data_IF_400442491663
#
_entry.id   IF_400442491663
#
_cell.length_a   1.000
_cell.length_b   1.000
_cell.length_c   1.000
_cell.angle_alpha   90.00
_cell.angle_beta   90.00
_cell.angle_gamma   90.00
#
_symmetry.space_group_name_H-M   'P 1'
#
loop_
_entity.id
_entity.type
_entity.pdbx_description
1 polymer ?
#
# COMPACT_ATOMS: atom_id res chain seq x y z
N UNK A 1 -21.39 -35.45 -5.67
CA UNK A 1 -20.78 -34.58 -5.21
C UNK A 1 -19.33 -34.36 -5.13
N UNK A 2 -19.34 -35.12 -3.44
CA UNK A 2 -17.72 -34.84 -3.11
C UNK A 2 -16.61 -35.68 -3.56
N UNK A 3 -17.05 -36.69 -4.14
CA UNK A 3 -15.82 -37.61 -5.13
C UNK A 3 -15.61 -36.91 -6.43
N UNK A 4 -16.64 -36.42 -7.39
CA UNK A 4 -16.23 -35.81 -8.11
C UNK A 4 -15.19 -34.27 -7.76
N UNK A 5 -15.34 -33.50 -6.81
CA UNK A 5 -14.01 -32.97 -6.15
C UNK A 5 -13.31 -33.05 -5.83
N UNK A 6 -13.37 -34.67 -5.47
CA UNK A 6 -11.88 -35.28 -4.83
C UNK A 6 -10.88 -35.55 -6.40
N UNK A 7 -11.40 -35.79 -7.22
CA UNK A 7 -10.71 -36.71 -8.48
C UNK A 7 -10.11 -34.91 -8.95
N UNK A 8 -11.02 -34.12 -9.42
CA UNK A 8 -10.35 -32.67 -10.07
C UNK A 8 -9.24 -32.36 -9.23
N UNK A 9 -9.01 -32.44 -7.57
CA UNK A 9 -8.11 -31.68 -6.86
C UNK A 9 -6.87 -32.52 -7.09
N UNK A 10 -7.12 -34.25 -7.00
CA UNK A 10 -5.86 -35.32 -7.30
C UNK A 10 -5.19 -34.86 -9.12
N UNK A 11 -6.10 -34.59 -9.72
CA UNK A 11 -6.14 -34.37 -10.72
C UNK A 11 -5.11 -32.59 -11.30
N UNK A 12 -5.44 -31.91 -10.72
CA UNK A 12 -5.34 -30.29 -11.02
C UNK A 12 -3.60 -30.43 -10.03
N UNK A 13 -3.61 -31.57 -8.86
CA UNK A 13 -2.05 -31.72 -8.24
C UNK A 13 -0.92 -32.34 -9.32
N UNK A 14 -1.63 -34.02 -9.87
CA UNK A 14 -1.11 -34.41 -10.48
C UNK A 14 -0.38 -33.47 -11.79
N UNK A 15 -1.40 -32.28 -12.51
CA UNK A 15 -0.73 -31.48 -13.83
C UNK A 15 0.29 -29.94 -13.25
N UNK A 16 0.13 -29.52 -11.89
CA UNK A 16 0.61 -29.00 -11.22
C UNK A 16 2.26 -29.56 -10.90
N UNK A 17 2.61 -30.89 -10.69
CA UNK A 17 3.70 -31.71 -10.02
C UNK A 17 4.44 -31.84 -11.01
N UNK A 18 3.26 -32.39 -12.42
CA UNK A 18 4.27 -32.25 -13.85
C UNK A 18 4.61 -31.13 -14.20
N UNK A 19 4.40 -29.87 -14.30
CA UNK A 19 4.82 -28.61 -14.34
C UNK A 19 6.18 -28.35 -14.00
N UNK A 20 5.72 -28.83 -12.55
CA UNK A 20 7.32 -28.59 -11.62
C UNK A 20 8.14 -29.81 -12.43
N UNK A 21 8.67 -30.52 -12.32
CA UNK A 21 9.40 -31.81 -13.11
C UNK A 21 9.87 -31.48 -14.46
N UNK A 22 8.70 -31.08 -15.55
CA UNK A 22 8.90 -30.13 -16.58
C UNK A 22 9.95 -29.05 -16.79
N UNK A 23 9.90 -27.87 -15.34
CA UNK A 23 10.39 -26.93 -15.39
C UNK A 23 12.45 -27.08 -15.25
N UNK A 24 12.80 -28.63 -14.80
CA UNK A 24 13.74 -28.82 -14.49
C UNK A 24 14.80 -29.41 -15.82
N UNK A 25 13.94 -29.67 -16.96
CA UNK A 25 14.29 -30.26 -18.28
C UNK A 25 14.07 -29.04 -19.35
N UNK A 26 13.10 -28.47 -19.20
CA UNK A 26 12.15 -27.21 -20.41
C UNK A 26 11.21 -26.53 -19.43
N UNK A 27 11.45 -25.44 -19.30
CA UNK A 27 11.01 -24.02 -19.63
C UNK A 27 9.48 -24.21 -20.06
N UNK A 28 9.40 -23.67 -21.16
CA UNK A 28 8.40 -24.30 -21.96
C UNK A 28 7.44 -25.22 -22.23
N UNK A 29 7.87 -26.69 -21.84
CA UNK A 29 6.68 -27.57 -21.67
C UNK A 29 6.12 -27.35 -20.28
N UNK A 30 6.80 -26.36 -19.01
CA UNK A 30 6.42 -26.34 -17.77
C UNK A 30 5.12 -25.71 -17.88
N UNK A 31 5.41 -24.19 -18.62
CA UNK A 31 4.34 -23.53 -19.38
C UNK A 31 3.20 -24.02 -19.81
N UNK A 32 3.13 -24.96 -20.86
CA UNK A 32 2.32 -25.60 -21.18
C UNK A 32 1.64 -26.20 -20.25
N UNK A 33 2.44 -27.00 -19.62
CA UNK A 33 1.59 -28.14 -18.98
C UNK A 33 0.37 -27.03 -17.90
N UNK A 34 1.49 -25.98 -17.23
CA UNK A 34 0.13 -24.95 -16.42
C UNK A 34 -0.81 -24.20 -17.05
N UNK A 35 -0.54 -23.97 -18.70
CA UNK A 35 -1.95 -23.36 -19.19
C UNK A 35 -2.93 -24.55 -19.39
N UNK A 36 -2.68 -26.00 -19.35
CA UNK A 36 -3.69 -26.90 -19.39
C UNK A 36 -4.29 -27.09 -18.40
N UNK A 37 -3.42 -26.73 -17.11
CA UNK A 37 -4.03 -27.10 -15.79
C UNK A 37 -5.04 -25.88 -15.65
N UNK A 38 -4.84 -24.86 -15.42
CA UNK A 38 -5.60 -23.49 -15.43
C UNK A 38 -6.96 -23.20 -16.53
N UNK A 39 -6.89 -24.14 -17.61
CA UNK A 39 -8.02 -24.12 -18.35
C UNK A 39 -8.66 -24.70 -18.26
N UNK A 40 -8.45 -26.30 -17.37
CA UNK A 40 -8.92 -26.89 -16.75
C UNK A 40 -10.06 -26.72 -15.27
N UNK A 41 -9.07 -26.20 -14.45
CA UNK A 41 -9.30 -25.62 -13.25
C UNK A 41 -8.88 -24.31 -12.56
N UNK A 42 -9.84 -23.57 -13.70
CA UNK A 42 -9.79 -22.01 -13.66
C UNK A 42 -9.50 -21.48 -11.99
N UNK A 43 -10.60 -21.79 -11.25
CA UNK A 43 -11.42 -21.74 -10.14
C UNK A 43 -9.99 -22.35 -8.96
N UNK A 44 -8.98 -23.21 -8.70
CA UNK A 44 -8.04 -23.26 -7.87
C UNK A 44 -6.97 -22.56 -7.61
N UNK A 45 -6.96 -22.43 -6.67
CA UNK A 45 -6.09 -21.24 -6.15
C UNK A 45 -4.14 -22.07 -6.59
N UNK A 46 -4.15 -23.28 -6.18
CA UNK A 46 -2.96 -23.61 -6.22
C UNK A 46 -2.44 -23.98 -7.54
N UNK A 47 -3.33 -24.26 -8.62
CA UNK A 47 -2.88 -23.96 -9.71
C UNK A 47 -2.81 -22.89 -10.97
N UNK A 48 -3.35 -21.81 -10.22
CA UNK A 48 -3.59 -20.21 -10.11
C UNK A 48 -1.61 -19.79 -9.87
N UNK A 49 -1.39 -19.91 -8.91
CA UNK A 49 -0.72 -19.68 -7.37
C UNK A 49 0.69 -20.36 -8.09
N UNK A 50 0.86 -21.77 -8.30
CA UNK A 50 2.03 -22.03 -9.01
C UNK A 50 2.44 -21.38 -10.49
N UNK A 51 1.71 -21.15 -11.35
CA UNK A 51 1.90 -20.52 -12.61
C UNK A 51 2.26 -18.98 -12.68
N UNK A 52 1.97 -18.37 -11.18
CA UNK A 52 2.28 -16.83 -10.84
C UNK A 52 4.04 -17.24 -10.35
N UNK A 53 4.11 -18.67 -9.49
CA UNK A 53 5.33 -18.64 -9.27
C UNK A 53 6.32 -19.17 -10.32
N UNK A 54 5.72 -19.25 -11.35
CA UNK A 54 7.01 -20.12 -12.26
C UNK A 54 7.26 -17.75 -13.13
N UNK A 55 5.89 -17.35 -13.54
CA UNK A 55 6.26 -16.30 -13.95
C UNK A 55 7.51 -15.64 -12.94
N UNK A 56 6.89 -15.45 -12.10
CA UNK A 56 7.89 -14.70 -10.86
C UNK A 56 9.42 -15.32 -10.65
N UNK A 57 9.63 -16.65 -11.31
CA UNK A 57 10.70 -17.04 -10.99
C UNK A 57 11.57 -16.78 -12.29
N UNK A 58 10.52 -16.33 -12.99
CA UNK A 58 11.40 -16.12 -14.55
C UNK A 58 11.66 -14.79 -14.78
N UNK A 59 11.36 -13.85 -13.86
CA UNK A 59 11.70 -12.46 -13.85
C UNK A 59 10.19 -11.82 -14.73
N UNK A 60 9.01 -12.13 -15.36
CA UNK A 60 8.57 -11.62 -16.15
C UNK A 60 7.38 -10.80 -15.01
N UNK A 61 7.73 -9.46 -14.64
CA UNK A 61 7.14 -8.49 -14.35
C UNK A 61 5.78 -7.78 -14.56
N UNK A 62 5.24 -8.56 -16.60
CA UNK A 62 4.06 -8.04 -16.39
C UNK A 62 2.97 -9.30 -16.10
N UNK A 63 3.57 -10.63 -17.12
CA UNK A 63 2.86 -11.83 -16.75
C UNK A 63 2.23 -12.10 -15.09
N UNK A 64 3.03 -11.70 -14.40
CA UNK A 64 3.54 -12.18 -13.03
C UNK A 64 2.24 -11.42 -12.41
N UNK A 65 2.36 -9.81 -12.45
CA UNK A 65 1.61 -8.59 -12.38
C UNK A 65 -0.09 -9.22 -12.57
N UNK A 66 -0.53 -9.45 -13.96
CA UNK A 66 -1.70 -9.50 -14.06
C UNK A 66 -2.20 -10.99 -13.39
N UNK A 67 -1.49 -11.89 -13.14
CA UNK A 67 -1.74 -13.38 -12.74
C UNK A 67 -1.91 -13.35 -11.32
N UNK A 68 -1.09 -12.40 -10.56
CA UNK A 68 -1.60 -11.70 -8.85
C UNK A 68 -3.03 -11.27 -8.83
N UNK A 69 -2.98 -9.86 -9.64
CA UNK A 69 -4.23 -9.25 -9.90
C UNK A 69 -5.40 -10.50 -9.78
N UNK A 70 -5.10 -10.87 -10.66
CA UNK A 70 -6.84 -11.88 -11.32
C UNK A 70 -6.86 -12.69 -10.19
N UNK A 71 -5.91 -13.35 -9.09
CA UNK A 71 -5.58 -14.04 -8.09
C UNK A 71 -6.61 -13.44 -6.76
N UNK A 72 -5.88 -11.82 -6.76
CA UNK A 72 -6.27 -10.88 -6.06
C UNK A 72 -7.78 -10.89 -5.96
N UNK A 73 -8.56 -10.57 -7.24
CA UNK A 73 -10.04 -10.71 -7.20
C UNK A 73 -10.86 -11.39 -7.15
N UNK A 74 -10.12 -12.99 -7.01
CA UNK A 74 -10.90 -14.15 -7.17
C UNK A 74 -10.33 -14.83 -6.05
N UNK A 75 -9.63 -14.73 -4.96
CA UNK A 75 -9.06 -15.34 -3.95
C UNK A 75 -8.69 -14.57 -2.99
N UNK A 76 -9.29 -13.94 -2.48
CA UNK A 76 -9.36 -12.61 -1.31
C UNK A 76 -8.53 -12.69 -0.43
N UNK A 77 -8.89 -14.40 0.28
CA UNK A 77 -9.14 -14.52 1.53
C UNK A 77 -7.59 -15.84 1.58
N UNK A 78 -7.16 -16.09 1.00
CA UNK A 78 -5.72 -17.12 0.85
C UNK A 78 -5.24 -16.14 1.55
N UNK A 79 -4.07 -16.49 3.16
CA UNK A 79 -3.34 -15.78 3.26
C UNK A 79 -1.98 -15.33 2.31
N UNK A 80 -1.69 -16.70 1.95
CA UNK A 80 -0.39 -16.78 0.84
C UNK A 80 -0.53 -15.47 0.00
N UNK A 81 -1.43 -15.55 -0.50
CA UNK A 81 -2.03 -14.44 -1.81
C UNK A 81 -1.70 -12.89 -0.78
N UNK A 82 -2.17 -12.49 0.15
CA UNK A 82 -1.98 -11.25 0.84
C UNK A 82 -0.91 -11.00 1.16
N UNK A 83 0.27 -12.57 1.54
CA UNK A 83 1.54 -11.95 1.38
C UNK A 83 2.42 -11.48 0.79
N UNK A 84 2.20 -12.00 -0.67
CA UNK A 84 2.64 -11.39 -1.70
C UNK A 84 2.10 -10.24 -2.26
N UNK A 85 0.68 -10.08 -2.50
CA UNK A 85 -0.01 -8.29 -2.19
C UNK A 85 0.83 -7.48 -0.68
N UNK A 86 0.95 -7.46 -0.32
CA UNK A 86 1.79 -7.02 0.95
C UNK A 86 3.31 -6.79 0.45
N UNK A 87 3.98 -7.71 0.20
CA UNK A 87 5.33 -7.14 -0.46
C UNK A 87 5.45 -6.31 -2.02
N UNK A 88 4.44 -6.47 -2.40
CA UNK A 88 4.16 -5.55 -3.42
C UNK A 88 4.16 -4.54 -3.04
N UNK A 89 3.19 -4.16 -1.87
CA UNK A 89 2.69 -2.96 -1.58
C UNK A 89 3.53 -2.16 -0.54
N UNK A 90 4.66 -2.94 0.28
CA UNK A 90 5.63 -2.52 0.92
C UNK A 90 7.17 -2.20 0.10
N UNK A 91 6.86 -2.80 -1.44
CA UNK A 91 8.02 -2.20 -2.38
C UNK A 91 7.74 -1.14 -2.48
N UNK A 92 6.76 -1.14 -2.84
CA UNK A 92 6.22 0.98 -3.34
C UNK A 92 6.52 1.85 -2.01
N UNK A 93 6.53 1.53 -0.87
CA UNK A 93 6.91 2.95 0.31
C UNK A 93 8.01 1.99 1.43
N UNK A 94 8.96 1.57 0.41
CA UNK A 94 10.53 1.39 0.64
C UNK A 94 11.12 2.07 -0.37
N UNK A 95 12.53 2.85 0.28
CA UNK A 95 13.53 3.51 -0.84
C UNK A 95 14.36 2.73 -0.94
N UNK A 96 14.38 1.42 -1.01
CA UNK A 96 15.52 0.03 -0.82
C UNK A 96 15.16 0.01 -2.39
N UNK A 97 16.67 -0.09 -3.40
CA UNK A 97 17.33 -0.85 -4.58
C UNK A 97 17.33 -2.25 -4.45
N UNK A 98 16.94 -2.97 -3.71
CA UNK A 98 17.29 -4.46 -3.94
C UNK A 98 16.02 -4.85 -4.62
N UNK A 99 17.01 -6.12 -5.75
CA UNK A 99 15.92 -6.73 -6.45
C UNK A 99 14.58 -7.07 -6.75
N UNK A 100 14.16 -7.65 -5.34
CA UNK A 100 12.80 -7.60 -4.70
C UNK A 100 11.96 -6.46 -4.76
N UNK A 101 12.46 -5.34 -3.87
CA UNK A 101 11.91 -4.42 -4.19
C UNK A 101 11.19 -3.69 -5.41
N UNK A 102 12.55 -3.72 -6.43
CA UNK A 102 12.45 -3.49 -7.63
C UNK A 102 11.29 -4.40 -8.68
N UNK A 103 11.75 -5.40 -8.46
CA UNK A 103 10.82 -6.30 -8.98
C UNK A 103 9.19 -6.17 -8.95
N UNK A 104 8.78 -6.21 -7.33
CA UNK A 104 7.29 -6.00 -7.11
C UNK A 104 7.07 -4.78 -7.05
N UNK A 105 7.89 -3.71 -7.08
CA UNK A 105 7.09 -1.92 -7.45
C UNK A 105 7.10 -2.26 -9.29
N UNK A 106 8.07 -2.61 -9.71
CA UNK A 106 7.78 -2.92 -11.32
C UNK A 106 6.28 -4.32 -12.02
N UNK A 107 5.90 -4.76 -10.69
CA UNK A 107 4.43 -5.65 -10.80
C UNK A 107 3.68 -4.53 -10.85
N UNK A 108 3.61 -4.13 -9.65
CA UNK A 108 2.73 -2.80 -9.84
C UNK A 108 2.44 -2.03 -10.42
N UNK A 109 3.25 -1.82 -11.01
CA UNK A 109 3.67 -0.36 -12.41
C UNK A 109 3.02 -1.31 -13.94
N UNK A 110 2.95 -2.66 -13.59
CA UNK A 110 2.70 -2.61 -15.26
C UNK A 110 1.00 -2.84 -15.21
N UNK A 111 0.39 -3.28 -13.60
CA UNK A 111 -1.10 -3.09 -13.69
C UNK A 111 -1.90 -1.66 -14.69
N UNK A 112 -2.87 -2.14 -14.95
CA UNK A 112 -3.29 -0.65 -15.38
C UNK A 112 -3.94 0.05 -14.36
N UNK A 113 -4.31 1.30 -13.94
CA UNK A 113 -4.35 2.41 -13.11
C UNK A 113 -5.61 1.85 -12.37
N UNK A 114 -6.82 1.37 -12.57
CA UNK A 114 -7.80 1.47 -11.80
C UNK A 114 -7.57 -0.29 -10.93
N UNK A 115 -6.70 -0.91 -11.57
CA UNK A 115 -6.30 -2.16 -10.97
C UNK A 115 -5.43 -1.74 -9.43
N UNK A 116 -4.22 -0.57 -9.84
CA UNK A 116 -3.58 -0.50 -8.67
C UNK A 116 -4.59 0.12 -7.88
N UNK A 117 -5.34 1.25 -8.29
CA UNK A 117 -6.28 1.77 -6.87
C UNK A 117 -7.15 0.65 -6.34
N UNK A 118 -7.32 0.02 -6.84
CA UNK A 118 -8.19 -1.19 -6.21
C UNK A 118 -7.25 -2.20 -5.58
N UNK A 119 -6.26 -2.52 -6.00
CA UNK A 119 -5.14 -3.14 -4.75
C UNK A 119 -4.89 -2.27 -3.40
N UNK A 120 -4.85 -0.82 -3.74
CA UNK A 120 -4.16 -0.13 -2.53
C UNK A 120 -5.38 0.08 -1.57
N UNK A 121 -6.52 -0.07 -2.03
CA UNK A 121 -8.18 0.23 -1.54
C UNK A 121 -8.09 -0.94 -0.85
N UNK A 122 -8.39 -2.28 -1.33
CA UNK A 122 -8.59 -3.33 -0.68
C UNK A 122 -7.34 -3.98 0.32
N UNK A 123 -6.53 -3.57 -0.04
CA UNK A 123 -5.27 -3.75 1.33
C UNK A 123 -5.56 -2.97 2.30
N UNK A 124 -5.84 -1.44 1.94
CA UNK A 124 -5.28 -0.84 3.02
C UNK A 124 -6.99 -1.22 4.35
N UNK A 125 -8.37 -1.79 3.88
CA UNK A 125 -9.19 -2.26 3.95
C UNK A 125 -9.02 -3.30 4.93
N UNK A 126 -7.68 -4.43 4.38
CA UNK A 126 -7.50 -5.69 4.91
C UNK A 126 -6.43 -5.35 5.64
N UNK A 127 -5.73 -4.48 6.21
CA UNK A 127 -4.59 -4.00 7.14
C UNK A 127 -4.79 -4.64 8.64
N UNK A 128 -3.75 -5.61 8.85
CA UNK A 128 -4.31 -6.07 10.31
C UNK A 128 -3.69 -4.79 11.46
N UNK A 129 -3.04 -3.81 10.89
CA UNK A 129 -2.32 -2.72 11.49
C UNK A 129 -3.06 -1.20 11.31
N UNK A 130 -3.46 0.01 11.91
CA UNK A 130 -4.00 0.90 11.83
C UNK A 130 -2.89 1.62 10.99
N UNK A 131 -1.44 2.10 11.19
CA UNK A 131 -0.29 2.23 10.65
C UNK A 131 -0.56 1.76 9.50
N UNK A 132 -0.47 0.70 8.97
CA UNK A 132 -0.22 0.14 7.74
C UNK A 132 -1.26 0.87 6.54
N UNK A 133 -2.45 0.48 7.21
CA UNK A 133 -4.08 1.46 6.98
C UNK A 133 -3.65 3.30 6.72
N UNK A 134 -3.13 3.30 7.11
CA UNK A 134 -2.93 4.53 7.23
C UNK A 134 -1.76 5.19 5.76
N UNK A 135 -0.76 4.14 6.30
CA UNK A 135 0.53 4.52 4.75
C UNK A 135 0.10 4.06 3.87
N UNK A 136 -1.01 3.13 3.80
CA UNK A 136 -1.91 2.29 2.12
C UNK A 136 -2.49 3.51 1.82
N UNK A 137 -3.07 4.34 2.46
CA UNK A 137 -4.34 5.16 1.99
C UNK A 137 -3.38 6.64 1.57
N UNK A 138 -2.41 7.17 2.15
CA UNK A 138 -1.55 8.09 2.00
C UNK A 138 -0.70 7.89 0.48
N UNK A 139 -0.57 6.63 0.32
CA UNK A 139 0.31 6.13 -0.97
C UNK A 139 -1.24 6.18 -2.11
N UNK A 140 -2.35 5.97 -1.82
CA UNK A 140 -3.26 6.09 -2.62
C UNK A 140 -3.51 7.65 -3.10
N UNK A 141 -3.41 8.64 -1.89
CA UNK A 141 -3.94 9.43 -2.00
C UNK A 141 -2.68 10.35 -3.38
N UNK A 142 -1.70 9.91 -2.42
CA UNK A 142 -0.59 10.80 -3.48
C UNK A 142 -0.48 10.35 -5.00
N UNK A 143 -0.73 8.89 -5.12
CA UNK A 143 -0.67 8.94 -6.29
C UNK A 143 -2.13 8.45 -7.27
N UNK A 144 -2.98 8.91 -7.11
CA UNK A 144 -4.59 8.73 -7.75
C UNK A 144 -4.58 10.20 -6.95
N UNK A 145 -4.43 11.24 -7.71
CA UNK A 145 -5.26 13.05 -7.35
C UNK A 145 -6.60 12.94 -6.95
N UNK A 146 -7.17 11.84 -7.74
CA UNK A 146 -8.47 12.39 -7.97
C UNK A 146 -9.15 11.36 -6.83
N UNK A 147 -8.72 10.60 -6.24
CA UNK A 147 -8.98 9.88 -4.92
C UNK A 147 -9.00 10.93 -3.30
N UNK A 148 -8.68 12.12 -3.25
CA UNK A 148 -8.18 12.88 -2.42
C UNK A 148 -9.30 13.76 -2.03
N UNK A 149 -10.51 14.10 -2.77
CA UNK A 149 -11.53 14.61 -1.78
C UNK A 149 -12.53 13.44 -1.26
N UNK A 150 -12.35 12.67 -1.70
CA UNK A 150 -13.06 11.37 -1.39
C UNK A 150 -12.50 10.78 0.16
N UNK A 151 -11.39 10.78 0.42
CA UNK A 151 -10.48 10.24 0.94
C UNK A 151 -9.22 10.74 2.26
N UNK A 152 -9.18 12.02 1.56
CA UNK A 152 -8.17 12.99 2.63
C UNK A 152 -8.52 13.36 3.68
N UNK A 153 -9.60 13.92 3.77
CA UNK A 153 -10.61 14.54 5.35
C UNK A 153 -10.72 13.45 5.99
N UNK A 154 -10.87 11.97 5.63
CA UNK A 154 -11.10 11.00 6.43
C UNK A 154 -10.09 10.28 6.81
N UNK A 155 -9.33 10.32 5.87
CA UNK A 155 -7.67 9.82 6.63
C UNK A 155 -7.15 10.80 7.65
N UNK A 156 -7.10 11.94 7.54
CA UNK A 156 -7.33 13.04 8.96
C UNK A 156 -7.61 12.77 10.00
N UNK A 157 -9.20 12.66 10.22
CA UNK A 157 -9.58 12.11 11.06
C UNK A 157 -9.60 10.53 11.51
N UNK A 158 -9.37 9.65 10.57
CA UNK A 158 -8.75 8.07 11.30
C UNK A 158 -7.63 8.39 11.82
N UNK A 159 -6.58 9.03 11.51
CA UNK A 159 -5.34 9.27 12.00
C UNK A 159 -5.32 9.74 13.45
N UNK A 160 -6.50 11.29 13.40
CA UNK A 160 -6.56 11.39 14.84
C UNK A 160 -7.38 10.53 15.76
N UNK A 161 -8.17 9.92 15.82
CA UNK A 161 -8.66 9.01 16.00
C UNK A 161 -8.24 7.42 16.75
N UNK A 162 -7.68 7.17 15.56
CA UNK A 162 -6.59 6.05 16.15
C UNK A 162 -5.49 6.90 16.94
N UNK A 163 -5.10 7.82 17.28
CA UNK A 163 -3.93 8.16 18.09
C UNK A 163 -4.79 8.41 19.67
N UNK A 164 -5.80 8.61 19.93
CA UNK A 164 -6.57 8.79 20.84
C UNK A 164 -7.23 7.93 21.43
N UNK A 165 -7.86 6.51 20.61
CA UNK A 165 -7.76 5.54 20.73
C UNK A 165 -6.63 4.70 21.89
N UNK A 166 -5.50 4.95 21.05
CA UNK A 166 -4.47 4.14 21.40
C UNK A 166 -4.04 5.06 23.12
N UNK A 167 -4.14 5.93 23.30
CA UNK A 167 -3.67 6.35 24.29
C UNK A 167 -2.44 7.03 24.47
N UNK A 168 -2.16 7.91 23.30
CA UNK A 168 -0.19 7.32 23.29
C UNK A 168 -0.31 8.93 24.60
N UNK A 169 0.88 8.54 25.73
CA UNK A 169 1.42 9.50 25.92
C UNK A 169 2.28 11.38 25.36
N UNK A 170 2.34 10.95 24.39
CA UNK A 170 2.97 12.09 23.62
C UNK A 170 2.76 12.18 22.31
N UNK A 171 2.29 13.66 21.80
CA UNK A 171 1.95 13.72 20.87
C UNK A 171 3.18 13.91 19.78
N UNK A 172 4.76 13.04 19.90
CA UNK A 172 5.53 12.53 19.38
C UNK A 172 5.28 11.02 18.94
N UNK A 173 4.48 11.02 17.93
CA UNK A 173 4.32 9.52 17.80
C UNK A 173 4.19 9.31 16.19
N UNK A 174 3.88 8.53 15.66
CA UNK A 174 3.55 7.48 14.41
C UNK A 174 2.91 7.95 13.68
N UNK A 175 1.41 7.99 14.17
CA UNK A 175 0.32 8.45 13.75
C UNK A 175 0.41 10.47 13.53
N UNK A 176 1.03 10.62 14.40
CA UNK A 176 1.15 12.64 14.81
C UNK A 176 1.77 12.81 13.20
N UNK A 177 3.10 11.89 13.39
CA UNK A 177 3.98 11.95 12.43
C UNK A 177 3.49 11.91 10.97
N UNK A 178 2.91 11.19 10.74
CA UNK A 178 1.69 10.65 9.32
C UNK A 178 1.01 11.60 8.94
N UNK A 179 0.14 12.35 10.11
CA UNK A 179 -0.82 13.34 9.86
C UNK A 179 -0.27 14.66 9.48
N UNK A 180 0.89 15.26 10.41
CA UNK A 180 1.55 16.52 10.18
C UNK A 180 2.42 16.87 9.20
N UNK A 181 3.31 15.67 8.58
CA UNK A 181 4.60 15.75 7.77
C UNK A 181 3.62 15.28 6.29
N UNK A 182 3.35 14.52 6.44
CA UNK A 182 2.55 13.78 5.04
C UNK A 182 1.10 14.08 5.06
N UNK A 183 0.34 13.92 5.56
CA UNK A 183 -1.13 13.96 5.56
C UNK A 183 -1.84 15.45 5.10
N UNK A 184 -1.61 16.37 6.25
CA UNK A 184 -2.05 17.49 6.24
C UNK A 184 -1.81 18.54 4.96
N UNK A 185 -0.05 18.32 4.95
CA UNK A 185 0.23 18.90 3.83
C UNK A 185 -0.04 18.54 2.26
N UNK A 186 -0.54 17.32 1.90
CA UNK A 186 -1.13 16.93 1.02
C UNK A 186 -2.74 17.33 0.06
N UNK A 187 -3.02 16.91 1.75
CA UNK A 187 -4.94 17.49 1.93
C UNK A 187 -4.65 19.63 1.30
N UNK A 188 -3.95 19.99 1.81
CA UNK A 188 -4.22 21.88 1.85
C UNK A 188 -2.94 22.03 0.71
N UNK A 189 -2.60 20.84 0.04
CA UNK A 189 -2.25 21.68 -1.63
C UNK A 189 -3.18 20.76 -2.46
N UNK A 190 -4.33 20.43 -2.02
CA UNK A 190 -5.15 20.17 -3.09
C UNK A 190 -6.45 20.38 -3.58
N UNK A 191 -6.74 21.51 -4.51
CA UNK A 191 -7.45 22.41 -4.32
C UNK A 191 -9.23 22.19 -4.58
N UNK A 192 -9.63 20.90 -4.57
CA UNK A 192 -10.56 19.75 -4.65
C UNK A 192 -11.32 19.47 -3.28
N UNK A 193 -10.68 19.72 -1.98
CA UNK A 193 -11.06 19.42 -1.21
C UNK A 193 -11.64 20.51 -0.44
N UNK A 194 -12.56 20.88 0.23
CA UNK A 194 -12.84 21.69 1.11
C UNK A 194 -12.79 21.79 2.22
N UNK A 195 -11.74 22.34 3.40
CA UNK A 195 -11.97 22.11 5.08
C UNK A 195 -12.28 23.32 5.16
N UNK A 196 -13.00 23.33 6.07
CA UNK A 196 -13.85 24.38 6.99
C UNK A 196 -12.77 24.64 8.14
N UNK A 197 -13.00 26.20 8.02
CA UNK A 197 -11.74 27.07 9.00
C UNK A 197 -11.87 26.25 10.46
N UNK A 198 -12.70 25.49 10.91
CA UNK A 198 -12.64 24.93 12.56
C UNK A 198 -11.89 23.79 12.47
N UNK A 199 -11.69 23.15 10.89
CA UNK A 199 -11.08 21.63 10.79
C UNK A 199 -9.43 22.48 10.55
N UNK A 200 -9.13 23.67 9.65
CA UNK A 200 -8.11 23.78 9.68
C UNK A 200 -7.29 24.52 10.83
N UNK A 201 -8.07 25.08 11.93
CA UNK A 201 -7.54 25.51 13.59
C UNK A 201 -6.98 24.25 14.30
N UNK A 202 -8.19 23.22 14.22
CA UNK A 202 -7.74 22.02 15.03
C UNK A 202 -6.65 21.06 14.59
N UNK A 203 -6.29 20.95 13.20
CA UNK A 203 -5.14 20.71 12.37
C UNK A 203 -3.98 21.22 12.71
N UNK A 204 -3.59 22.72 12.64
CA UNK A 204 -2.47 23.65 13.12
C UNK A 204 -2.59 23.49 14.69
N UNK A 205 -3.17 23.46 15.79
CA UNK A 205 -2.95 23.00 17.16
C UNK A 205 -2.11 21.98 16.69
N UNK A 206 -2.69 20.07 16.40
CA UNK A 206 -2.18 19.78 16.57
C UNK A 206 -0.76 19.20 15.58
N UNK A 207 -0.73 20.18 14.61
CA UNK A 207 0.94 20.09 14.05
C UNK A 207 1.60 21.04 14.87
N UNK A 208 1.48 22.14 15.81
CA UNK A 208 1.83 22.81 16.43
C UNK A 208 2.79 22.12 17.70
N UNK A 209 1.76 21.67 18.44
CA UNK A 209 1.73 20.37 19.28
C UNK A 209 3.02 19.70 19.15
N UNK A 210 2.82 19.23 17.95
CA UNK A 210 3.63 18.32 17.34
C UNK A 210 5.62 18.88 18.01
N UNK A 211 5.45 19.55 16.76
CA UNK A 211 6.72 20.05 16.43
C UNK A 211 7.35 21.01 17.65
N UNK A 212 6.56 21.32 18.75
CA UNK A 212 6.70 22.05 19.92
C UNK A 212 7.60 20.89 20.49
N UNK A 213 6.52 19.61 21.21
CA UNK A 213 7.50 18.75 21.76
C UNK A 213 8.41 18.02 21.00
N UNK A 214 8.64 18.15 19.63
CA UNK A 214 9.80 16.99 18.89
C UNK A 214 10.91 18.06 19.08
N UNK A 215 10.96 19.12 19.07
CA UNK A 215 11.86 20.39 19.32
C UNK A 215 12.77 20.42 20.75
N UNK A 216 11.72 20.15 21.91
CA UNK A 216 12.05 20.30 23.01
C UNK A 216 12.71 18.93 24.01
N UNK A 217 12.17 18.12 23.23
CA UNK A 217 12.61 16.68 23.43
C UNK A 217 14.18 16.45 24.10
N UNK A 218 14.74 16.18 25.16
CA UNK A 218 15.94 15.87 24.79
C UNK A 218 16.50 15.25 24.03
N UNK A 219 17.93 15.52 23.38
CA UNK A 219 18.75 15.06 22.56
C UNK A 219 18.70 12.76 22.53
N UNK A 220 17.70 12.34 21.98
CA UNK A 220 17.57 11.07 21.81
C UNK A 220 19.26 10.74 21.36
N UNK A 221 19.98 9.42 22.30
CA UNK A 221 21.07 9.14 22.24
C UNK A 221 21.49 8.11 20.91
N UNK A 222 20.32 8.29 20.02
CA UNK A 222 20.63 7.55 18.73
C UNK A 222 19.85 8.30 17.10
N UNK A 223 21.12 9.32 16.96
CA UNK A 223 21.15 9.43 15.61
C UNK A 223 21.19 9.20 14.56
N UNK A 224 19.18 9.38 14.37
CA UNK A 224 18.88 8.93 12.63
C UNK A 224 18.61 10.25 11.69
N UNK A 225 19.36 10.03 10.94
CA UNK A 225 19.68 11.33 9.60
C UNK A 225 18.19 11.86 9.53
N UNK A 226 17.02 11.15 9.78
CA UNK A 226 15.51 11.70 9.39
C UNK A 226 15.21 12.72 10.24
N UNK A 227 16.03 13.18 11.74
CA UNK A 227 15.53 14.16 12.29
C UNK A 227 15.83 15.73 11.59
N UNK A 228 16.94 15.65 10.75
CA UNK A 228 17.03 17.18 9.56
C UNK A 228 16.35 17.59 9.33
N UNK A 229 15.73 16.42 8.16
CA UNK A 229 14.92 17.25 7.19
C UNK A 229 13.43 17.51 7.63
N UNK A 230 12.66 16.74 9.08
CA UNK A 230 11.92 17.39 9.78
C UNK A 230 11.98 18.74 10.24
N UNK A 231 13.17 19.00 10.67
CA UNK A 231 13.26 20.38 11.07
C UNK A 231 13.33 21.42 9.79
N UNK A 232 13.96 20.94 8.81
CA UNK A 232 13.71 21.62 7.49
C UNK A 232 12.22 22.23 6.96
N UNK A 233 11.70 21.10 7.17
CA UNK A 233 10.10 21.46 6.72
C UNK A 233 9.47 22.16 7.65
N UNK A 234 9.70 22.34 8.90
CA UNK A 234 9.34 23.29 9.95
C UNK A 234 9.67 24.47 9.20
N UNK A 235 11.25 24.56 9.60
CA UNK A 235 11.80 25.69 9.20
C UNK A 235 11.45 26.52 7.78
N UNK A 236 11.09 25.92 6.76
CA UNK A 236 10.86 26.44 5.69
C UNK A 236 9.33 26.79 5.66
N UNK A 237 8.80 27.19 7.12
CA UNK A 237 7.11 27.47 6.88
C UNK A 237 6.32 26.56 5.59
N UNK A 238 6.64 25.64 4.87
CA UNK A 238 6.47 25.23 3.73
C UNK A 238 4.49 24.64 4.19
N UNK A 239 4.50 24.24 5.48
CA UNK A 239 3.38 23.78 5.65
C UNK A 239 2.40 25.22 6.46
N UNK A 240 2.76 26.18 6.96
CA UNK A 240 2.28 27.14 7.36
C UNK A 240 1.95 27.92 6.32
N UNK A 241 3.04 28.04 5.05
CA UNK A 241 3.14 28.89 3.85
C UNK A 241 1.30 28.11 3.22
N UNK A 242 1.34 26.79 2.99
CA UNK A 242 0.61 25.93 2.07
C UNK A 242 -1.19 26.22 2.99
N UNK A 243 -1.26 26.24 4.72
CA UNK A 243 -2.28 26.48 5.19
C UNK A 243 -2.72 28.08 4.69
N UNK A 244 -1.89 28.73 4.60
CA UNK A 244 -2.17 30.38 4.76
C UNK A 244 -2.41 30.26 3.46
N UNK A 245 -1.92 30.01 2.40
CA UNK A 245 -2.29 30.39 1.23
C UNK A 245 -3.38 29.79 0.96
N UNK A 246 -3.97 28.84 1.34
CA UNK A 246 -5.44 28.13 1.58
C UNK A 246 -6.45 29.10 2.06
N UNK A 247 -6.25 29.25 3.32
CA UNK A 247 -6.82 30.61 3.60
C UNK A 247 -7.04 31.51 3.11
N UNK A 248 -5.86 31.72 1.98
CA UNK A 248 -6.14 33.69 1.24
C UNK A 248 -7.02 33.43 -0.03
N UNK A 249 -7.16 32.13 -0.54
CA UNK A 249 -7.95 31.66 -1.77
C UNK A 249 -9.31 31.93 -1.20
N UNK A 250 -9.87 31.66 -0.11
CA UNK A 250 -11.17 31.23 0.61
C UNK A 250 -12.15 32.80 1.07
N UNK A 251 -11.00 33.79 0.27
CA UNK A 251 -11.49 34.84 0.31
C UNK A 251 -12.25 35.88 -0.74
N UNK A 252 -12.41 34.85 -1.66
CA UNK A 252 -13.07 35.79 -3.18
C UNK A 252 -14.55 34.69 -3.08
#
# INVERSE_FOLDING_TARGET
MAAVKRNSREDSAWLVNRARESLKSDPHAAKAWLITARTLFPGEFSVQYEAYSVEQAAGNTTGAAKMLYDMFTQFSDESILQAEVHKMTSALQSDSRDPDTVFYAGMFESLPSSAQRDVLLKSAEKSGNAVDHCRLMLLLLTRFPDTRPEHGVKLVDTLLDTEKRESLPSPVNCYRKLLVCDTIPLVCSSPDIDVSHKQLYRWLQKAMEFYICFLTQPPCREGTPHNHSLMQNFCELQLIHQIVARCSCNRH
#
